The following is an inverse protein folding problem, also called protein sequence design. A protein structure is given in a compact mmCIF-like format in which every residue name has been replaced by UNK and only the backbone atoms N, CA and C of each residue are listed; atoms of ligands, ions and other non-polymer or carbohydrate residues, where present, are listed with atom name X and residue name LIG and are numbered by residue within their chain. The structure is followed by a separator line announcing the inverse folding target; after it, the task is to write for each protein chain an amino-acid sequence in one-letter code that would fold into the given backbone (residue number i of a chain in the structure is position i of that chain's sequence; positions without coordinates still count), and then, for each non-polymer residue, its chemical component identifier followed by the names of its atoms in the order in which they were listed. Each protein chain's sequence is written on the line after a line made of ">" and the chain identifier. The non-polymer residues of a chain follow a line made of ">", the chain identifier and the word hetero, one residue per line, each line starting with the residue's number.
data_IF_173790423833
#
_entry.id   IF_173790423833
#
_cell.length_a   1.000
_cell.length_b   1.000
_cell.length_c   1.000
_cell.angle_alpha   90.00
_cell.angle_beta   90.00
_cell.angle_gamma   90.00
#
_symmetry.space_group_name_H-M   'P 1'
#
loop_
_entity.id
_entity.type
_entity.pdbx_description
1 polymer ?
#
# COMPACT_ATOMS: atom_id res chain seq x y z
N UNK A 1 -14.03 -6.11 -29.52
CA UNK A 1 -14.24 -7.15 -28.04
C UNK A 1 -13.11 -7.15 -27.48
N UNK A 2 -12.84 -5.96 -26.82
CA UNK A 2 -11.32 -5.86 -26.33
C UNK A 2 -11.08 -6.83 -24.86
N UNK A 3 -10.68 -7.78 -24.73
CA UNK A 3 -10.80 -8.28 -23.91
C UNK A 3 -9.34 -8.26 -23.35
N UNK A 4 -10.03 -6.88 -22.46
CA UNK A 4 -8.89 -6.28 -21.36
C UNK A 4 -8.16 -7.38 -20.73
N UNK A 5 -7.07 -7.40 -21.17
CA UNK A 5 -5.66 -8.85 -20.59
C UNK A 5 -5.79 -8.47 -19.39
N UNK A 6 -6.75 -9.23 -18.33
CA UNK A 6 -6.52 -9.78 -16.90
C UNK A 6 -5.38 -9.06 -16.31
N UNK A 7 -4.28 -9.68 -16.91
CA UNK A 7 -2.86 -10.05 -16.52
C UNK A 7 -1.77 -8.20 -16.69
N UNK A 8 -2.35 -7.62 -17.72
CA UNK A 8 -1.21 -6.02 -17.41
C UNK A 8 -1.63 -5.49 -16.78
N UNK A 9 -2.40 -5.63 -15.40
CA UNK A 9 -2.59 -4.55 -14.57
C UNK A 9 -0.92 -4.59 -13.28
N UNK A 10 -0.41 -5.37 -13.22
CA UNK A 10 -0.22 -6.52 -11.83
C UNK A 10 1.19 -5.80 -11.24
N UNK A 11 2.28 -6.14 -11.91
CA UNK A 11 3.50 -5.50 -11.75
C UNK A 11 4.20 -4.30 -10.88
N UNK A 12 3.27 -3.41 -11.49
CA UNK A 12 3.45 -1.39 -10.62
C UNK A 12 2.48 -1.47 -9.16
N UNK A 13 1.07 -2.34 -9.17
CA UNK A 13 0.41 -2.93 -8.39
C UNK A 13 0.70 -3.97 -7.73
N UNK A 14 1.69 -4.89 -7.41
CA UNK A 14 2.70 -5.74 -6.70
C UNK A 14 3.14 -5.13 -6.01
N UNK A 15 4.18 -3.92 -6.29
CA UNK A 15 4.71 -3.08 -5.99
C UNK A 15 4.33 -2.21 -4.62
N UNK A 16 4.68 -2.30 -3.55
CA UNK A 16 4.34 -1.29 -2.19
C UNK A 16 4.04 -0.17 -2.91
N UNK A 17 2.73 0.03 -2.12
CA UNK A 17 2.20 1.81 -3.08
C UNK A 17 2.79 2.80 -2.96
N UNK A 18 3.58 2.68 -1.83
CA UNK A 18 4.46 3.80 -0.93
C UNK A 18 5.39 4.17 -1.34
N UNK A 19 6.28 3.16 -0.98
CA UNK A 19 7.83 3.29 -1.86
C UNK A 19 7.82 2.64 -3.55
N UNK A 20 7.26 1.96 -3.69
CA UNK A 20 7.01 1.20 -4.91
C UNK A 20 8.56 0.15 -5.06
N UNK A 21 8.89 -0.27 -4.04
CA UNK A 21 9.65 -1.07 -3.56
C UNK A 21 8.99 -2.55 -2.99
N UNK A 22 9.58 -3.84 -3.38
CA UNK A 22 9.12 -4.93 -2.75
C UNK A 22 7.94 -5.36 -2.99
N UNK A 23 7.04 -6.47 -2.06
CA UNK A 23 5.98 -6.61 -2.61
C UNK A 23 4.67 -5.82 -1.67
N UNK A 24 3.87 -5.27 -1.93
CA UNK A 24 2.54 -4.56 -1.27
C UNK A 24 1.92 -5.58 -0.12
N UNK A 25 2.67 -6.01 0.54
CA UNK A 25 2.09 -6.88 2.14
C UNK A 25 2.55 -6.05 3.50
N UNK A 26 1.88 -6.67 4.29
CA UNK A 26 2.09 -6.21 5.76
C UNK A 26 3.44 -6.72 6.30
N UNK A 27 4.29 -7.64 5.74
CA UNK A 27 5.83 -7.52 6.20
C UNK A 27 6.59 -6.67 5.74
N UNK A 28 6.13 -6.17 4.39
CA UNK A 28 6.94 -4.88 3.46
C UNK A 28 6.73 -3.54 5.11
N UNK A 29 5.29 -3.61 5.09
CA UNK A 29 5.18 -2.36 5.44
C UNK A 29 5.92 -2.46 7.22
N UNK A 30 5.80 -3.22 7.61
CA UNK A 30 6.42 -3.62 9.14
C UNK A 30 7.80 -3.28 9.04
N UNK A 31 8.36 -3.82 8.68
CA UNK A 31 10.05 -3.79 8.47
C UNK A 31 10.42 -3.36 7.53
N UNK A 32 10.49 -2.94 6.00
CA UNK A 32 10.90 -2.33 5.00
C UNK A 32 10.57 -1.11 4.73
N UNK A 33 9.41 -0.78 4.77
CA UNK A 33 8.81 0.33 3.96
C UNK A 33 9.09 1.33 4.85
N UNK A 34 10.50 2.08 4.65
CA UNK A 34 10.69 3.43 5.47
C UNK A 34 9.28 4.55 5.70
N UNK A 35 8.42 4.67 4.56
CA UNK A 35 7.74 5.74 4.90
C UNK A 35 6.48 4.87 5.50
N UNK A 36 6.35 3.83 5.60
CA UNK A 36 4.97 3.27 6.72
C UNK A 36 5.47 2.39 8.02
N UNK A 37 6.75 2.15 8.23
CA UNK A 37 7.27 1.44 9.40
C UNK A 37 7.52 2.30 10.36
N UNK A 38 7.86 3.74 10.42
CA UNK A 38 7.32 4.59 11.48
C UNK A 38 6.11 4.97 11.92
N UNK A 39 4.84 4.55 11.01
CA UNK A 39 3.54 4.58 12.13
C UNK A 39 3.46 3.12 12.77
N UNK A 40 4.06 2.23 12.25
CA UNK A 40 4.10 0.58 13.08
C UNK A 40 4.85 0.50 14.46
N UNK A 41 5.81 1.45 14.16
CA UNK A 41 7.05 1.59 15.24
C UNK A 41 6.26 2.63 16.60
N UNK A 42 5.19 3.26 16.04
CA UNK A 42 4.33 3.77 17.20
C UNK A 42 3.64 2.98 17.75
N UNK A 43 3.12 1.95 17.14
CA UNK A 43 2.79 0.55 18.31
C UNK A 43 3.38 0.27 19.55
N UNK A 44 4.60 -0.59 19.22
CA UNK A 44 5.41 -0.68 20.03
C UNK A 44 6.87 -0.72 19.40
N UNK A 45 7.98 -0.44 20.48
CA UNK A 45 9.37 -0.53 20.02
C UNK A 45 9.84 -2.23 19.62
N UNK A 46 8.68 -3.31 20.01
CA UNK A 46 9.43 -4.56 19.59
C UNK A 46 8.76 -5.20 18.12
N UNK A 47 9.57 -5.33 17.25
CA UNK A 47 8.73 -6.12 16.25
C UNK A 47 7.93 -7.55 16.33
N UNK A 48 8.35 -8.27 17.37
CA UNK A 48 7.25 -9.39 17.28
C UNK A 48 5.69 -9.10 18.15
N UNK A 49 5.92 -8.07 18.84
CA UNK A 49 5.28 -7.72 19.50
C UNK A 49 4.51 -6.75 18.27
N UNK A 50 4.80 -6.25 17.66
CA UNK A 50 4.12 -5.40 16.78
C UNK A 50 2.83 -6.51 15.62
N UNK A 51 4.09 -7.79 15.27
CA UNK A 51 3.70 -8.41 14.21
C UNK A 51 2.52 -9.45 15.29
N UNK A 52 2.94 -9.35 16.48
CA UNK A 52 1.47 -10.83 17.44
C UNK A 52 0.56 -9.63 17.52
N UNK A 53 0.47 -8.57 18.18
CA UNK A 53 -0.67 -7.53 17.88
C UNK A 53 -0.78 -7.75 16.14
N UNK A 54 -0.72 -7.59 15.13
CA UNK A 54 -1.37 -7.73 14.01
C UNK A 54 -2.18 -8.74 13.43
N UNK A 55 -1.29 -9.63 13.72
CA UNK A 55 -2.45 -11.15 13.66
C UNK A 55 -3.18 -11.78 14.68
N UNK A 56 -3.25 -10.91 16.13
CA UNK A 56 -4.08 -10.74 17.15
C UNK A 56 -5.01 -10.90 16.73
N UNK A 57 -7.01 -11.39 16.13
CA UNK A 57 -8.02 -10.57 16.27
C UNK A 57 -8.52 -9.93 16.75
N UNK A 58 -7.68 -9.49 18.16
CA UNK A 58 -8.13 -8.53 18.75
C UNK A 58 -7.62 -7.28 18.35
N UNK A 59 -9.00 -6.59 17.59
CA UNK A 59 -8.44 -5.33 17.46
C UNK A 59 -8.49 -3.79 18.27
N UNK A 60 -6.88 -3.57 18.81
CA UNK A 60 -7.07 -2.98 19.91
C UNK A 60 -7.04 -1.42 19.31
N UNK A 61 -7.34 -0.32 19.97
CA UNK A 61 -7.76 0.97 19.27
C UNK A 61 -6.52 1.42 18.40
N UNK A 62 -5.42 1.33 18.96
CA UNK A 62 -4.07 1.82 18.39
C UNK A 62 -3.75 0.92 16.84
N UNK A 63 -4.82 -0.33 16.87
CA UNK A 63 -4.40 -1.15 15.91
C UNK A 63 -5.33 -0.41 14.39
N UNK A 64 -6.77 -0.29 14.98
CA UNK A 64 -7.55 0.07 14.31
C UNK A 64 -6.88 1.79 13.96
N UNK A 65 -6.43 2.25 14.47
CA UNK A 65 -5.96 3.90 14.03
C UNK A 65 -4.77 3.48 12.89
N UNK A 66 -3.98 2.89 12.50
CA UNK A 66 -2.84 2.53 12.14
C UNK A 66 -3.26 1.79 10.55
N UNK A 67 -4.53 0.55 10.99
CA UNK A 67 -4.65 0.36 10.06
C UNK A 67 -5.61 1.61 9.18
N UNK A 68 -6.53 1.98 9.38
CA UNK A 68 -7.62 3.41 8.61
C UNK A 68 -6.42 4.26 8.22
N UNK A 69 -5.09 4.98 8.91
CA UNK A 69 -4.36 5.18 9.02
C UNK A 69 -3.83 5.17 7.04
N UNK A 70 -3.07 4.22 7.36
CA UNK A 70 -2.25 2.78 6.36
C UNK A 70 -3.73 2.89 5.64
N UNK A 71 -4.49 2.17 5.19
CA UNK A 71 -5.86 1.95 4.16
C UNK A 71 -6.19 3.75 3.48
N UNK A 72 -6.24 4.84 4.29
CA UNK A 72 -7.22 5.73 3.80
C UNK A 72 -5.80 6.75 2.93
N UNK A 73 -4.33 6.36 3.47
CA UNK A 73 -3.20 6.72 2.48
C UNK A 73 -3.16 6.50 1.35
N UNK A 74 -3.16 4.92 1.13
CA UNK A 74 -3.31 3.51 0.26
C UNK A 74 -4.26 4.01 -0.97
N UNK A 75 -5.44 4.37 -0.73
CA UNK A 75 -6.37 4.75 -1.43
C UNK A 75 -6.16 5.75 -1.78
N UNK A 76 -5.25 7.19 -1.50
CA UNK A 76 -5.25 8.32 -2.09
C UNK A 76 -3.70 8.09 -2.89
N UNK A 77 -3.05 7.40 -2.72
CA UNK A 77 -1.76 7.64 -3.40
C UNK A 77 -2.49 6.25 -5.13
N UNK A 78 -3.33 5.18 -4.77
CA UNK A 78 -3.52 4.72 -5.81
C UNK A 78 -4.65 5.50 -6.93
N UNK A 79 -5.50 6.24 -6.10
CA UNK A 79 -6.18 7.55 -7.02
C UNK A 79 -5.35 8.32 -7.75
N UNK A 80 -4.18 8.43 -7.18
CA UNK A 80 -3.33 9.49 -7.54
C UNK A 80 -2.17 8.84 -8.85
N UNK A 81 -2.04 7.66 -8.65
CA UNK A 81 -1.59 7.13 -9.90
C UNK A 81 -2.32 6.40 -11.06
N UNK A 82 -3.63 6.22 -11.30
CA UNK A 82 -5.07 5.92 -11.61
C UNK A 82 -4.94 7.88 -12.18
N UNK A 83 -5.55 8.80 -11.96
CA UNK A 83 -5.43 9.68 -12.85
C UNK A 83 -4.22 10.13 -13.12
N UNK A 84 -2.90 10.09 -12.72
CA UNK A 84 -1.54 10.17 -14.07
C UNK A 84 -1.50 9.18 -14.86
N UNK A 85 -1.78 8.26 -14.92
CA UNK A 85 -2.18 7.34 -16.42
C UNK A 85 -3.33 7.33 -16.90
N UNK A 86 -4.33 8.01 -16.57
CA UNK A 86 -5.25 8.85 -17.37
C UNK A 86 -4.90 9.62 -18.24
N UNK A 87 -4.10 10.35 -17.76
CA UNK A 87 -3.53 11.86 -18.37
C UNK A 87 -2.29 11.01 -18.88
N UNK A 88 -1.50 10.20 -18.96
CA UNK A 88 0.17 10.12 -20.11
C UNK A 88 -1.22 9.46 -21.00
N UNK A 89 -2.27 8.20 -21.14
CA UNK A 89 -3.18 8.07 -22.40
C UNK A 89 -3.57 9.24 -23.20
N UNK A 90 -4.07 10.49 -22.38
CA UNK A 90 -4.40 11.12 -23.38
C UNK A 90 -3.49 12.30 -23.86
N UNK A 91 -2.38 12.01 -23.51
CA UNK A 91 -0.91 12.99 -24.29
C UNK A 91 -0.55 12.52 -25.34
N UNK A 92 -0.20 10.81 -25.50
CA UNK A 92 -0.37 10.05 -26.09
C UNK A 92 -0.77 9.69 -27.25
N UNK A 93 -1.97 9.79 -27.30
CA UNK A 93 -3.03 9.96 -28.37
C UNK A 93 -3.22 10.68 -29.14
N UNK A 94 -2.53 12.16 -28.84
CA UNK A 94 -2.33 13.10 -29.86
C UNK A 94 -1.11 13.22 -30.83
N UNK A 95 -0.21 12.42 -30.37
CA UNK A 95 0.62 12.49 -31.51
C UNK A 95 0.46 11.47 -33.23
#
# INVERSE_FOLDING_TARGET
>A
MEEGNKYWLDKEYRNCVFCGIGMDRMEHYVEECQKVCSWFRDLREDKEEIWRKLWSEDLDSEKCKILNKLKREKEKEIRKKRTDEERIIEVTDIE
#
